data_IF_950564889926
#
_entry.id   IF_950564889926
#
_cell.length_a   1.000
_cell.length_b   1.000
_cell.length_c   1.000
_cell.angle_alpha   90.00
_cell.angle_beta   90.00
_cell.angle_gamma   90.00
#
_symmetry.space_group_name_H-M   'P 1'
#
loop_
_entity.id
_entity.type
_entity.pdbx_description
1 polymer ?
#
# COMPACT_ATOMS: atom_id res chain seq x y z
N UNK A 1 -13.12 6.00 11.98
CA UNK A 1 -12.81 6.06 12.86
C UNK A 1 -12.23 4.26 13.44
N UNK A 2 -13.23 3.69 13.00
CA UNK A 2 -13.57 2.29 14.00
C UNK A 2 -11.90 1.36 12.38
N UNK A 3 -12.62 1.77 11.30
CA UNK A 3 -11.75 1.13 9.73
C UNK A 3 -11.02 1.37 10.03
N UNK A 4 -10.60 2.94 10.43
CA UNK A 4 -8.46 3.17 10.44
C UNK A 4 -7.99 2.46 11.53
N UNK A 5 -8.69 2.43 13.12
CA UNK A 5 -8.12 2.12 13.97
C UNK A 5 -8.20 0.60 13.80
N UNK A 6 -8.93 -0.14 13.06
CA UNK A 6 -8.46 -1.36 12.45
C UNK A 6 -7.55 -1.91 11.09
N UNK A 7 -7.04 -0.80 10.00
CA UNK A 7 -6.15 -0.52 9.37
C UNK A 7 -5.05 -0.61 9.67
N UNK A 8 -5.04 0.60 11.05
CA UNK A 8 -3.53 0.55 11.66
C UNK A 8 -3.00 -0.38 12.39
N UNK A 9 -4.31 -1.07 13.25
CA UNK A 9 -3.92 -2.37 13.94
C UNK A 9 -3.26 -3.63 12.70
N UNK A 10 -4.23 -3.73 11.65
CA UNK A 10 -3.43 -5.01 10.34
C UNK A 10 -2.16 -4.00 10.18
N UNK A 11 -2.05 -2.89 9.81
CA UNK A 11 -0.83 -2.52 9.39
C UNK A 11 0.60 -2.18 10.96
N UNK A 12 -0.07 -2.64 12.02
CA UNK A 12 1.08 -2.77 13.07
C UNK A 12 1.44 -4.08 13.08
N UNK A 13 0.62 -4.52 12.62
CA UNK A 13 1.15 -6.31 12.30
C UNK A 13 1.50 -6.73 11.24
N UNK A 14 1.98 -5.58 10.37
CA UNK A 14 2.84 -6.03 8.94
C UNK A 14 4.17 -5.84 9.70
N UNK A 15 4.47 -6.64 10.48
CA UNK A 15 6.33 -6.15 10.94
C UNK A 15 6.74 -6.92 9.90
N UNK A 16 8.56 -6.13 9.76
CA UNK A 16 9.51 -6.81 8.92
C UNK A 16 9.63 -8.43 8.51
N UNK A 17 9.30 -9.34 10.00
CA UNK A 17 8.89 -10.64 8.81
C UNK A 17 7.64 -10.93 8.57
N UNK A 18 6.96 -10.42 8.25
CA UNK A 18 5.77 -10.57 7.97
C UNK A 18 5.23 -11.35 6.10
N UNK A 19 5.99 -10.44 5.82
CA UNK A 19 6.39 -11.05 4.12
C UNK A 19 7.14 -12.10 3.91
N UNK A 20 8.26 -12.29 4.75
CA UNK A 20 9.20 -13.28 5.32
C UNK A 20 8.31 -14.58 5.41
N UNK A 21 7.80 -14.44 6.69
CA UNK A 21 6.44 -15.29 7.10
C UNK A 21 5.70 -15.62 5.80
N UNK A 22 5.38 -15.11 5.17
CA UNK A 22 4.01 -16.04 4.05
C UNK A 22 4.80 -16.52 3.10
N UNK A 23 6.43 -16.03 2.65
CA UNK A 23 6.76 -16.63 1.62
C UNK A 23 7.64 -17.89 2.44
N UNK A 24 7.65 -18.08 3.41
CA UNK A 24 8.59 -19.12 4.17
C UNK A 24 7.05 -20.77 3.82
N UNK A 25 6.26 -20.02 4.10
CA UNK A 25 5.04 -21.23 4.52
C UNK A 25 4.43 -20.88 2.87
N UNK A 26 4.37 -20.43 2.13
CA UNK A 26 4.31 -20.83 0.79
C UNK A 26 5.70 -22.10 0.06
N UNK A 27 6.30 -21.81 0.30
CA UNK A 27 7.80 -23.02 0.33
C UNK A 27 6.98 -24.28 0.83
N UNK A 28 6.45 -23.97 1.73
CA UNK A 28 5.79 -25.35 2.86
C UNK A 28 4.89 -26.31 1.93
N UNK A 29 4.35 -25.28 1.47
CA UNK A 29 2.76 -25.99 0.77
C UNK A 29 3.25 -26.52 -0.61
N UNK A 30 4.13 -25.74 -1.49
CA UNK A 30 4.74 -26.31 -2.72
C UNK A 30 5.77 -27.16 -2.51
N UNK A 31 6.27 -28.05 -1.07
CA UNK A 31 6.75 -28.97 -1.22
C UNK A 31 6.08 -30.50 -0.62
N UNK A 32 4.62 -29.88 -0.08
CA UNK A 32 4.00 -30.75 -0.24
C UNK A 32 2.84 -30.70 -1.68
N UNK A 33 2.93 -29.85 -2.62
CA UNK A 33 2.47 -29.91 -4.19
C UNK A 33 3.45 -31.33 -4.21
N UNK A 34 4.43 -30.67 -4.59
CA UNK A 34 5.65 -31.23 -5.45
C UNK A 34 6.06 -33.30 -4.84
N UNK A 35 5.45 -33.55 -3.62
CA UNK A 35 5.62 -34.67 -2.91
C UNK A 35 4.21 -35.53 -3.14
N UNK A 36 3.28 -34.46 -3.16
CA UNK A 36 2.50 -35.66 -3.64
C UNK A 36 2.02 -35.71 -5.08
N UNK A 37 2.54 -34.79 -6.22
CA UNK A 37 3.21 -35.16 -7.33
C UNK A 37 3.98 -36.22 -7.73
N UNK A 38 4.40 -36.71 -6.49
CA UNK A 38 5.44 -37.49 -6.86
C UNK A 38 5.02 -38.61 -6.54
N UNK A 39 3.84 -38.97 -5.34
CA UNK A 39 3.12 -39.76 -4.51
C UNK A 39 2.01 -40.19 -5.63
N UNK A 40 1.33 -39.74 -6.57
CA UNK A 40 0.55 -40.16 -7.39
C UNK A 40 1.25 -40.52 -8.63
N UNK A 41 2.66 -40.21 -8.96
CA UNK A 41 3.34 -41.11 -10.27
C UNK A 41 3.88 -42.57 -9.64
N UNK A 42 4.15 -42.66 -8.44
CA UNK A 42 4.44 -44.02 -7.69
C UNK A 42 3.01 -44.75 -8.37
N UNK A 43 2.36 -44.27 -7.68
CA UNK A 43 0.88 -44.69 -7.57
C UNK A 43 -0.05 -45.63 -8.73
N UNK A 44 0.43 -44.59 -10.31
CA UNK A 44 0.33 -44.94 -11.59
C UNK A 44 0.92 -46.26 -11.72
N UNK A 45 2.64 -45.99 -11.40
CA UNK A 45 3.17 -47.25 -11.57
C UNK A 45 3.21 -48.39 -11.21
N UNK A 46 2.70 -48.41 -9.98
CA UNK A 46 2.08 -49.99 -9.49
C UNK A 46 0.85 -50.31 -10.23
N UNK A 47 0.65 -51.34 -11.16
CA UNK A 47 0.00 -51.70 -12.09
C UNK A 47 -0.60 -52.82 -11.73
N UNK A 48 0.00 -53.36 -10.41
CA UNK A 48 -0.72 -54.72 -9.42
C UNK A 48 -2.14 -54.42 -8.65
N UNK A 49 -2.14 -52.67 -8.79
CA UNK A 49 -3.44 -52.34 -7.31
C UNK A 49 -4.43 -51.49 -8.02
N UNK A 50 -5.29 -52.72 -8.91
CA UNK A 50 -6.61 -52.36 -9.39
C UNK A 50 -7.80 -53.01 -8.67
N UNK A 51 -7.95 -52.04 -7.55
CA UNK A 51 -8.90 -52.77 -6.23
C UNK A 51 -9.11 -51.16 -5.89
N UNK A 52 -10.28 -51.49 -4.86
CA UNK A 52 -11.34 -50.35 -4.74
C UNK A 52 -10.56 -49.70 -3.52
N UNK A 53 -8.85 -49.50 -3.03
CA UNK A 53 -8.67 -49.55 -2.09
C UNK A 53 -7.48 -48.10 -2.94
N UNK A 54 -7.45 -48.75 -4.22
CA UNK A 54 -6.49 -47.61 -5.26
C UNK A 54 -7.50 -46.57 -5.55
N UNK A 55 -8.96 -46.56 -5.71
CA UNK A 55 -9.45 -44.88 -6.17
C UNK A 55 -9.63 -44.68 -4.66
N UNK A 56 -9.91 -44.72 -3.53
CA UNK A 56 -10.16 -44.49 -2.48
C UNK A 56 -8.43 -43.43 -2.21
N UNK A 57 -7.55 -44.13 -2.38
CA UNK A 57 -6.43 -43.62 -1.75
C UNK A 57 -6.70 -42.35 -3.25
N UNK A 58 -6.35 -42.42 -4.60
CA UNK A 58 -6.23 -41.68 -5.68
C UNK A 58 -7.43 -40.41 -4.82
N UNK A 59 -8.38 -40.45 -4.70
CA UNK A 59 -9.59 -39.93 -4.16
C UNK A 59 -9.11 -38.95 -2.81
N UNK A 60 -8.91 -39.33 -1.72
CA UNK A 60 -7.86 -38.93 -1.03
C UNK A 60 -6.61 -37.76 -1.10
N UNK A 61 -5.72 -38.49 -2.05
CA UNK A 61 -4.86 -37.78 -2.84
C UNK A 61 -5.12 -36.21 -3.46
N UNK A 62 -6.59 -36.46 -4.20
CA UNK A 62 -7.29 -35.14 -4.74
C UNK A 62 -7.76 -34.32 -4.16
N UNK A 63 -8.19 -34.77 -3.15
CA UNK A 63 -8.41 -33.86 -1.95
C UNK A 63 -7.36 -33.23 -1.70
N UNK A 64 -6.29 -33.67 -1.02
CA UNK A 64 -5.28 -33.03 -0.49
C UNK A 64 -4.60 -32.22 -1.39
N UNK A 65 -4.64 -32.17 -2.94
CA UNK A 65 -4.12 -31.44 -3.94
C UNK A 65 -5.11 -30.26 -4.03
N UNK A 66 -5.99 -30.63 -3.60
CA UNK A 66 -7.31 -29.27 -3.74
C UNK A 66 -7.25 -28.12 -2.44
N UNK A 67 -6.99 -28.97 -1.33
CA UNK A 67 -7.11 -28.46 0.23
C UNK A 67 -5.29 -27.34 -0.12
N UNK A 68 -4.28 -27.94 -0.72
CA UNK A 68 -2.67 -27.64 -0.64
C UNK A 68 -3.14 -26.02 -1.83
N UNK A 69 -3.84 -26.72 -3.23
CA UNK A 69 -4.02 -25.28 -4.22
C UNK A 69 -4.83 -24.08 -3.13
N UNK A 70 -5.54 -24.27 -2.47
CA UNK A 70 -6.37 -23.18 -1.85
C UNK A 70 -5.70 -22.53 -0.59
N UNK A 71 -4.89 -23.36 0.03
CA UNK A 71 -3.91 -22.73 1.05
C UNK A 71 -2.78 -21.88 0.39
N UNK A 72 -2.01 -22.36 -0.76
CA UNK A 72 -1.51 -21.51 -1.92
C UNK A 72 -2.07 -19.99 -2.40
N UNK A 73 -3.11 -20.47 -2.74
CA UNK A 73 -4.24 -18.61 -3.19
C UNK A 73 -4.73 -18.42 -2.31
N UNK A 74 -4.67 -18.58 -0.63
CA UNK A 74 -5.36 -17.61 0.80
C UNK A 74 -3.93 -16.85 0.89
N UNK A 75 -2.78 -17.46 0.39
CA UNK A 75 -1.64 -16.51 1.21
C UNK A 75 -1.16 -16.32 0.39
N UNK A 76 -1.14 -16.21 -1.24
CA UNK A 76 -0.97 -14.87 -2.54
C UNK A 76 -1.82 -13.79 -2.26
N UNK A 77 -3.25 -14.23 -1.77
CA UNK A 77 -4.34 -13.25 -1.51
C UNK A 77 -4.08 -12.67 -0.67
N UNK A 78 -3.38 -12.75 0.66
CA UNK A 78 -2.62 -12.33 1.92
C UNK A 78 -1.71 -11.42 1.74
N UNK A 79 -0.95 -11.88 0.95
CA UNK A 79 0.10 -11.18 0.69
C UNK A 79 0.32 -10.10 -0.39
N UNK A 80 -1.17 -10.48 -1.44
CA UNK A 80 -1.69 -8.64 -2.26
C UNK A 80 -2.27 -7.94 -1.45
N UNK A 81 -3.11 -7.96 -0.68
CA UNK A 81 -3.78 -7.02 0.33
C UNK A 81 -2.78 -6.31 1.33
N UNK A 82 -1.75 -7.48 1.89
CA UNK A 82 -0.55 -6.77 2.20
C UNK A 82 0.31 -5.55 2.06
N UNK A 83 0.48 -5.76 0.29
CA UNK A 83 1.18 -5.37 -0.48
C UNK A 83 0.45 -4.16 -1.16
N UNK A 84 -0.60 -4.44 -1.54
CA UNK A 84 -1.86 -3.00 -1.37
C UNK A 84 -1.65 -1.77 -0.10
N UNK A 85 -1.91 -2.65 1.03
CA UNK A 85 -2.10 -1.82 1.91
C UNK A 85 -0.28 -0.78 2.30
N UNK A 86 0.52 -1.82 2.13
CA UNK A 86 1.96 -0.72 2.38
C UNK A 86 2.38 -0.21 1.07
N UNK A 87 1.11 -0.16 -0.72
CA UNK A 87 1.54 1.25 -1.24
C UNK A 87 0.63 1.92 -0.73
N UNK A 88 -0.38 1.99 -0.28
CA UNK A 88 -1.29 3.02 0.24
C UNK A 88 -1.01 3.84 1.02
N UNK A 89 -0.47 3.31 2.14
CA UNK A 89 0.52 3.71 3.07
C UNK A 89 2.03 4.89 2.85
N UNK A 90 2.39 4.07 1.60
CA UNK A 90 3.45 4.75 1.07
C UNK A 90 2.93 6.07 0.25
N UNK A 91 1.83 5.82 -0.60
CA UNK A 91 1.46 7.06 -1.11
C UNK A 91 0.90 8.04 -0.60
N UNK A 92 0.24 7.94 0.89
CA UNK A 92 -0.50 9.33 1.77
C UNK A 92 1.07 9.81 2.38
N UNK A 93 2.28 9.25 2.76
CA UNK A 93 3.21 9.50 2.91
C UNK A 93 3.56 10.77 2.13
N UNK A 94 3.78 10.28 0.58
CA UNK A 94 4.19 10.77 -0.49
C UNK A 94 3.50 12.35 -0.83
N UNK A 95 1.87 12.08 -0.70
CA UNK A 95 1.36 13.03 -0.93
C UNK A 95 1.58 14.49 0.42
N UNK A 96 1.66 13.69 1.20
CA UNK A 96 1.84 14.45 2.30
C UNK A 96 3.17 15.34 2.51
N UNK A 97 4.11 14.94 1.88
CA UNK A 97 5.41 15.39 1.60
C UNK A 97 5.27 16.61 0.00
N UNK A 98 4.69 15.60 -0.51
CA UNK A 98 3.94 16.23 -1.62
C UNK A 98 3.68 18.02 -1.22
N UNK A 99 2.54 17.76 -0.55
CA UNK A 99 2.04 18.82 -0.11
C UNK A 99 2.70 19.96 0.40
N UNK A 100 3.40 19.54 1.51
CA UNK A 100 4.89 20.35 2.57
C UNK A 100 5.65 21.08 1.96
N UNK A 101 6.10 20.21 0.60
CA UNK A 101 7.52 21.06 -0.57
C UNK A 101 6.32 21.82 -0.92
N UNK A 102 5.34 21.54 -1.93
CA UNK A 102 4.71 22.73 -2.63
C UNK A 102 4.02 24.07 -1.94
N UNK A 103 3.97 24.18 -0.75
CA UNK A 103 3.70 25.14 0.16
C UNK A 103 5.29 25.92 0.48
N UNK A 104 6.24 24.50 0.84
CA UNK A 104 7.45 25.69 1.07
C UNK A 104 8.27 26.16 0.06
N UNK A 105 7.45 26.04 -0.78
CA UNK A 105 8.94 26.19 -1.94
C UNK A 105 8.53 27.47 -2.84
N UNK A 106 7.32 28.17 -2.97
CA UNK A 106 7.28 29.70 -3.23
C UNK A 106 7.38 30.04 -2.17
N UNK A 107 6.95 30.08 -0.95
CA UNK A 107 7.42 30.61 0.57
C UNK A 107 9.24 31.12 0.60
N UNK A 108 9.75 29.93 0.33
CA UNK A 108 11.17 30.26 0.66
C UNK A 108 11.84 30.30 -0.48
N UNK A 109 11.64 30.70 -1.90
CA UNK A 109 11.95 31.83 -2.44
C UNK A 109 11.13 33.12 -2.53
N UNK A 110 10.31 33.43 -1.95
CA UNK A 110 9.64 34.91 -1.48
C UNK A 110 10.78 35.13 -0.50
N UNK A 111 11.06 34.42 0.97
CA UNK A 111 12.05 34.75 1.70
C UNK A 111 13.51 35.15 1.20
N UNK A 112 13.74 34.03 0.43
CA UNK A 112 15.43 34.35 0.02
C UNK A 112 15.22 35.29 -1.37
N UNK A 113 14.01 35.78 -1.92
CA UNK A 113 14.50 37.19 -3.02
C UNK A 113 14.14 38.19 -2.00
N UNK A 114 13.61 38.29 -0.98
CA UNK A 114 13.60 39.60 -0.26
C UNK A 114 15.01 39.18 1.14
N UNK A 115 15.38 38.29 1.19
CA UNK A 115 16.32 38.09 2.45
C UNK A 115 18.06 38.37 1.22
N UNK A 116 18.08 38.79 -0.09
CA UNK A 116 19.23 39.58 -0.45
C UNK A 116 19.15 40.91 -0.64
N UNK A 117 20.44 41.15 0.43
CA UNK A 117 20.31 42.72 0.49
C UNK A 117 21.12 42.93 -1.14
N UNK A 118 20.30 43.50 -1.99
CA UNK A 118 20.54 43.81 -3.14
C UNK A 118 20.54 45.26 -3.23
N UNK A 119 21.49 46.23 -2.96
CA UNK A 119 21.73 48.04 -3.19
C UNK A 119 20.13 48.30 -4.34
N UNK A 120 19.47 48.85 -3.96
CA UNK A 120 18.51 49.32 -5.20
C UNK A 120 17.19 48.57 -5.33
N UNK A 121 16.69 47.80 -3.92
CA UNK A 121 15.46 47.34 -3.61
C UNK A 121 14.89 48.39 -3.02
N UNK A 122 14.04 48.83 -4.02
CA UNK A 122 12.90 50.19 -3.27
C UNK A 122 11.74 49.54 -2.81
N UNK A 123 11.52 48.96 -2.84
CA UNK A 123 10.57 48.16 -2.04
C UNK A 123 10.55 47.53 -0.24
N UNK A 124 12.14 47.63 -0.28
CA UNK A 124 12.51 47.42 0.81
C UNK A 124 12.37 48.72 1.64
N UNK A 125 12.28 50.06 1.35
CA UNK A 125 12.30 51.64 1.74
C UNK A 125 10.40 52.33 2.04
N UNK A 126 9.51 50.94 1.34
CA UNK A 126 8.47 51.23 1.27
C UNK A 126 7.98 50.69 3.08
N UNK A 127 6.93 51.92 3.92
CA UNK A 127 6.44 51.37 5.31
C UNK A 127 5.78 50.20 5.17
N UNK A 128 4.76 50.21 4.22
CA UNK A 128 3.96 49.25 4.13
C UNK A 128 4.45 47.48 3.55
N UNK A 129 5.61 47.89 3.25
CA UNK A 129 6.63 46.87 2.34
C UNK A 129 6.59 45.07 3.23
N UNK A 130 6.56 45.65 4.09
CA UNK A 130 6.50 44.17 5.47
C UNK A 130 5.04 43.89 5.68
N UNK A 131 3.87 44.26 5.70
CA UNK A 131 2.42 43.93 5.37
C UNK A 131 2.10 43.64 3.66
N UNK A 132 2.59 43.96 2.85
CA UNK A 132 2.35 43.27 1.56
C UNK A 132 3.04 42.11 1.41
N UNK A 133 4.38 41.77 1.72
CA UNK A 133 5.18 40.80 1.61
C UNK A 133 3.88 39.76 2.34
N UNK A 134 3.84 39.86 3.71
CA UNK A 134 2.61 38.78 4.27
C UNK A 134 1.61 38.83 3.97
N UNK A 135 0.87 39.64 3.07
CA UNK A 135 -0.25 39.30 2.65
C UNK A 135 -0.03 38.73 1.44
N UNK A 136 0.74 38.89 0.74
CA UNK A 136 1.44 37.97 -0.78
C UNK A 136 1.63 36.31 -0.46
N UNK A 137 2.41 36.08 0.70
CA UNK A 137 2.65 34.98 1.32
C UNK A 137 1.43 34.01 1.92
N UNK A 138 0.41 34.95 2.55
CA UNK A 138 -0.52 34.05 2.61
C UNK A 138 -1.33 33.72 1.65
N UNK A 139 -1.90 34.72 1.09
CA UNK A 139 -2.39 34.51 -0.78
C UNK A 139 -2.04 33.31 -1.76
N UNK A 140 -0.52 33.04 -1.54
CA UNK A 140 -0.21 32.21 -2.04
C UNK A 140 -0.22 30.61 -1.69
N UNK A 141 -0.47 30.75 -0.33
CA UNK A 141 -0.71 29.54 0.50
C UNK A 141 -2.17 29.39 0.21
N UNK A 142 -3.06 30.22 0.45
CA UNK A 142 -4.63 30.05 0.12
C UNK A 142 -4.82 29.07 -0.91
N UNK A 143 -3.87 29.75 -2.00
CA UNK A 143 -4.34 29.36 -3.21
C UNK A 143 -4.03 28.09 -3.61
N UNK A 144 -2.68 27.81 -2.93
CA UNK A 144 -1.88 26.25 -3.07
C UNK A 144 -2.87 25.53 -2.32
N UNK A 145 -2.88 25.78 -1.05
CA UNK A 145 -4.04 24.94 -0.35
C UNK A 145 -5.80 24.39 -1.17
N UNK A 146 -5.97 25.93 -1.66
CA UNK A 146 -7.44 25.71 -2.57
C UNK A 146 -7.07 24.34 -3.99
N UNK A 147 -5.76 24.43 -4.40
CA UNK A 147 -5.63 24.06 -5.84
C UNK A 147 -5.75 22.18 -4.83
N UNK A 148 -4.81 22.24 -3.64
CA UNK A 148 -5.06 20.75 -3.35
C UNK A 148 -6.54 20.36 -2.87
N UNK A 149 -7.31 20.96 -2.05
CA UNK A 149 -8.66 20.68 -1.61
C UNK A 149 -9.42 20.45 -3.39
N UNK A 150 -9.15 21.65 -3.84
CA UNK A 150 -10.01 21.30 -5.48
C UNK A 150 -9.47 19.94 -6.10
N UNK A 151 -8.64 19.65 -6.08
CA UNK A 151 -8.01 17.83 -6.71
C UNK A 151 -8.33 16.78 -5.77
N UNK A 152 -8.88 17.18 -4.46
CA UNK A 152 -8.85 15.64 -3.37
C UNK A 152 -8.33 15.47 -3.12
N UNK A 153 -7.18 15.85 -2.81
CA UNK A 153 -6.23 15.32 -1.94
C UNK A 153 -6.18 15.02 -0.56
N UNK A 154 -7.30 15.93 -0.19
CA UNK A 154 -7.82 15.60 1.28
C UNK A 154 -9.10 15.05 1.36
N UNK A 155 -9.49 14.74 -0.03
CA UNK A 155 -10.97 13.35 -0.06
C UNK A 155 -10.55 12.15 0.54
N UNK A 156 -11.07 12.27 1.88
CA UNK A 156 -10.76 10.64 1.86
C UNK A 156 -12.31 9.90 0.91
N UNK A 157 -11.44 9.12 0.59
CA UNK A 157 -12.64 7.74 -0.52
C UNK A 157 -12.97 7.00 0.38
N UNK A 158 -14.73 7.44 0.30
CA UNK A 158 -15.35 6.73 1.00
C UNK A 158 -15.69 5.79 0.23
N UNK A 159 -14.71 4.83 0.25
CA UNK A 159 -14.77 3.14 -0.08
C UNK A 159 -15.51 2.55 0.36
N UNK A 160 -17.03 2.55 0.02
CA UNK A 160 -17.82 1.13 1.13
C UNK A 160 -19.32 1.97 0.84
N UNK A 161 -20.02 1.85 -0.05
CA UNK A 161 -21.44 1.46 -0.02
C UNK A 161 -21.70 0.76 -1.89
N UNK A 162 -21.49 -0.29 -1.70
CA UNK A 162 -21.89 -0.56 -3.87
C UNK A 162 -22.14 -2.61 -3.22
N UNK A 163 -22.88 -3.12 -2.74
CA UNK A 163 -23.35 -4.49 -2.82
C UNK A 163 -24.61 -4.90 -2.18
N UNK A 164 -25.48 -4.00 -1.86
CA UNK A 164 -26.84 -4.93 -2.06
C UNK A 164 -27.64 -4.85 -3.00
N UNK A 165 -27.60 -5.79 -3.94
CA UNK A 165 -28.87 -6.12 -4.42
C UNK A 165 -28.60 -8.16 -5.03
#
# INVERSE_FOLDING_TARGET
KEAEAMEEKILEGIDSNFFPLLTKRKRIVSKFEAFYLDMLSILDEIEETKGPEKRVLEQKLSRLQVYAERISSNISEIRSEGESLQLDRENKTMEFLTVITTIFLPLSLLTGWYGMNWKGMKELDWEWGYIAFIAVAIVVVALELSFFIKRGFFSKKRNGKGGKK
#
